data_IF_206725847002
#
_entry.id   IF_206725847002
#
_cell.length_a   1.000
_cell.length_b   1.000
_cell.length_c   1.000
_cell.angle_alpha   90.00
_cell.angle_beta   90.00
_cell.angle_gamma   90.00
#
_symmetry.space_group_name_H-M   'P 1'
#
loop_
_entity.id
_entity.type
_entity.pdbx_description
1 polymer ?
#
# COMPACT_ATOMS: atom_id res chain seq x y z
N UNK A 1 -24.86 2.71 0.00
CA UNK A 1 -24.17 2.07 0.38
C UNK A 1 -23.56 3.16 1.90
N UNK A 2 -23.54 2.15 2.88
CA UNK A 2 -22.74 2.79 3.85
C UNK A 2 -21.23 3.42 3.92
N UNK A 3 -21.10 4.87 4.57
CA UNK A 3 -19.87 5.22 4.23
C UNK A 3 -18.58 4.78 4.51
N UNK A 4 -19.19 3.89 5.79
CA UNK A 4 -18.07 2.67 6.25
C UNK A 4 -17.20 1.66 4.79
N UNK A 5 -18.54 1.11 4.18
CA UNK A 5 -18.38 -0.04 3.27
C UNK A 5 -17.37 1.23 1.94
N UNK A 6 -17.67 1.79 1.90
CA UNK A 6 -17.46 3.32 0.65
C UNK A 6 -15.35 3.18 1.49
N UNK A 7 -15.17 3.43 2.57
CA UNK A 7 -14.44 4.24 2.84
C UNK A 7 -13.16 2.58 2.73
N UNK A 8 -13.93 1.42 2.92
CA UNK A 8 -13.36 0.38 3.26
C UNK A 8 -12.64 -0.18 1.23
N UNK A 9 -13.87 -0.21 0.61
CA UNK A 9 -13.46 -0.15 -0.87
C UNK A 9 -12.62 1.00 -1.48
N UNK A 10 -12.58 2.18 -1.16
CA UNK A 10 -11.33 3.05 -1.76
C UNK A 10 -10.40 2.51 -0.73
N UNK A 11 -9.63 2.50 0.62
CA UNK A 11 -8.28 2.03 0.78
C UNK A 11 -8.04 0.57 -0.23
N UNK A 12 -9.20 0.12 -0.48
CA UNK A 12 -8.69 -1.71 -0.97
C UNK A 12 -8.21 -0.88 -2.49
N UNK A 13 -9.19 0.18 -3.05
CA UNK A 13 -8.62 0.76 -4.17
C UNK A 13 -7.12 0.98 -4.58
N UNK A 14 -6.76 1.97 -3.37
CA UNK A 14 -5.96 2.52 -3.61
C UNK A 14 -4.35 1.60 -2.89
N UNK A 15 -4.89 0.98 -2.16
CA UNK A 15 -4.02 -0.45 -2.20
C UNK A 15 -3.75 -1.11 -3.07
N UNK A 16 -4.35 -1.82 -4.28
CA UNK A 16 -3.96 -2.36 -5.35
C UNK A 16 -3.45 -1.64 -6.26
N UNK A 17 -4.07 -0.22 -6.49
CA UNK A 17 -2.97 0.64 -7.43
C UNK A 17 -1.89 0.87 -6.80
N UNK A 18 -1.53 1.19 -5.55
CA UNK A 18 -0.24 1.44 -5.44
C UNK A 18 1.15 0.32 -5.47
N UNK A 19 0.16 -0.91 -5.60
CA UNK A 19 1.07 -2.13 -5.37
C UNK A 19 1.21 -2.55 -7.06
N UNK A 20 0.35 -2.26 -7.84
CA UNK A 20 0.52 -2.05 -9.19
C UNK A 20 1.43 -1.68 -9.27
N UNK A 21 1.58 -0.20 -9.30
CA UNK A 21 2.49 1.41 -9.35
C UNK A 21 3.44 0.68 -8.89
N UNK A 22 4.03 0.16 -8.11
CA UNK A 22 4.75 -0.35 -7.59
C UNK A 22 5.98 -1.19 -7.76
N UNK A 23 4.82 -2.38 -8.14
CA UNK A 23 5.68 -3.79 -8.26
C UNK A 23 5.82 -3.58 -10.27
N UNK A 24 5.20 -2.71 -10.89
CA UNK A 24 5.22 -2.35 -12.26
C UNK A 24 6.19 -1.92 -12.19
N UNK A 25 6.63 -1.27 -11.82
CA UNK A 25 7.79 -0.01 -11.79
C UNK A 25 9.00 -0.18 -11.57
N UNK A 26 8.94 -0.99 -10.57
CA UNK A 26 10.70 -1.78 -9.83
C UNK A 26 11.88 -1.99 -10.60
N UNK A 27 11.28 -3.65 -11.53
CA UNK A 27 12.16 -3.68 -12.76
C UNK A 27 12.83 -2.39 -13.38
N UNK A 28 11.53 -1.43 -14.02
CA UNK A 28 12.51 -0.50 -14.66
C UNK A 28 13.46 0.52 -14.19
N UNK A 29 13.04 0.84 -12.90
CA UNK A 29 13.75 1.84 -11.88
C UNK A 29 14.66 0.91 -11.61
N UNK A 30 15.11 -0.18 -11.71
CA UNK A 30 16.43 -1.19 -11.22
C UNK A 30 17.42 -1.37 -12.38
N UNK A 31 16.74 -1.12 -13.31
CA UNK A 31 17.51 -1.54 -14.51
C UNK A 31 18.06 -0.10 -15.41
N UNK A 32 17.61 1.19 -14.98
CA UNK A 32 17.89 2.37 -15.15
C UNK A 32 19.03 2.97 -14.15
N UNK A 33 18.43 2.47 -12.62
CA UNK A 33 19.07 3.95 -12.05
C UNK A 33 20.23 2.46 -11.51
N UNK A 34 20.08 1.37 -10.97
CA UNK A 34 21.28 0.41 -10.78
C UNK A 34 21.53 -0.81 -11.58
N UNK A 35 21.79 -0.35 -12.92
CA UNK A 35 22.21 -1.36 -14.20
C UNK A 35 21.90 -2.87 -14.00
N UNK A 36 20.77 -3.14 -12.95
CA UNK A 36 20.38 -5.02 -12.56
C UNK A 36 20.75 -5.55 -13.70
N UNK A 37 20.07 -6.47 -14.50
CA UNK A 37 20.43 -7.61 -15.40
C UNK A 37 19.01 -7.83 -15.18
N UNK A 38 18.41 -8.66 -16.04
CA UNK A 38 16.71 -8.88 -15.86
C UNK A 38 16.73 -10.34 -15.19
N UNK A 39 18.01 -10.99 -14.96
CA UNK A 39 17.98 -11.90 -14.03
C UNK A 39 18.23 -11.35 -12.59
N UNK A 40 18.97 -10.41 -12.15
CA UNK A 40 18.65 -10.21 -10.98
C UNK A 40 17.51 -9.44 -10.75
N UNK A 41 16.94 -8.30 -11.42
CA UNK A 41 15.29 -8.50 -11.30
C UNK A 41 14.33 -8.84 -11.38
N UNK A 42 14.27 -10.65 -11.88
CA UNK A 42 13.51 -11.41 -11.65
C UNK A 42 13.86 -12.24 -10.39
N UNK A 43 15.06 -12.25 -9.81
CA UNK A 43 15.25 -12.69 -9.00
C UNK A 43 15.03 -11.89 -7.40
N UNK A 44 15.35 -10.46 -7.96
CA UNK A 44 14.60 -9.84 -6.46
C UNK A 44 12.89 -9.76 -6.53
N UNK A 45 12.56 -9.59 -7.53
CA UNK A 45 10.34 -9.59 -7.28
C UNK A 45 10.19 -10.98 -7.18
N UNK A 46 10.67 -12.38 -7.00
CA UNK A 46 10.78 -13.60 -6.65
C UNK A 46 11.12 -13.77 -5.42
N UNK A 47 11.99 -12.67 -4.40
CA UNK A 47 12.05 -12.95 -3.22
C UNK A 47 10.99 -12.07 -2.42
N UNK A 48 10.29 -10.85 -3.39
CA UNK A 48 9.91 -9.98 -2.68
C UNK A 48 8.23 -10.74 -2.27
N UNK A 49 7.74 -11.97 -3.27
CA UNK A 49 6.44 -13.23 -3.14
C UNK A 49 6.62 -13.80 -2.45
N UNK A 50 8.15 -14.34 -2.44
CA UNK A 50 8.50 -15.55 -1.54
C UNK A 50 7.90 -14.95 0.11
N UNK A 51 8.72 -13.99 0.65
CA UNK A 51 9.06 -12.60 2.12
C UNK A 51 7.08 -12.81 1.99
N UNK A 52 5.73 -12.38 1.69
CA UNK A 52 4.79 -12.07 1.41
C UNK A 52 4.02 -13.26 2.65
N UNK A 53 4.40 -14.44 2.15
CA UNK A 53 3.94 -16.01 2.91
C UNK A 53 4.35 -15.74 4.45
N UNK A 54 5.46 -15.85 4.87
CA UNK A 54 5.85 -15.91 5.99
C UNK A 54 5.67 -13.98 6.91
N UNK A 55 5.31 -13.32 6.39
CA UNK A 55 4.77 -11.92 6.62
C UNK A 55 3.17 -12.03 7.45
N UNK A 56 2.72 -12.12 6.21
CA UNK A 56 0.91 -12.59 6.54
C UNK A 56 0.78 -14.03 7.29
N UNK A 57 1.49 -14.54 7.61
CA UNK A 57 1.54 -15.81 8.75
C UNK A 57 1.91 -15.02 9.72
N UNK A 58 3.04 -14.31 10.16
CA UNK A 58 3.11 -13.63 10.97
C UNK A 58 2.11 -12.39 11.76
N UNK A 59 1.88 -11.94 10.78
CA UNK A 59 0.24 -11.15 10.82
C UNK A 59 -0.83 -11.55 12.08
N UNK A 60 -1.23 -12.81 11.06
CA UNK A 60 -2.70 -13.21 11.35
C UNK A 60 -2.23 -13.88 13.12
N UNK A 61 -1.39 -14.44 13.18
CA UNK A 61 -0.93 -15.03 14.41
C UNK A 61 -0.78 -13.65 15.35
N UNK A 62 0.21 -12.85 15.12
CA UNK A 62 0.02 -11.35 15.84
C UNK A 62 -1.75 -11.12 15.99
N UNK A 63 -2.42 -11.02 15.25
CA UNK A 63 -4.12 -10.61 15.30
C UNK A 63 -4.58 -11.71 16.36
N UNK A 64 -4.60 -12.81 15.90
CA UNK A 64 -4.87 -14.03 16.74
C UNK A 64 -4.97 -13.54 18.00
N UNK A 65 -3.32 -13.59 18.54
CA UNK A 65 -2.85 -13.37 19.85
C UNK A 65 -3.59 -12.12 20.59
N UNK A 66 -3.69 -11.58 19.57
CA UNK A 66 -4.51 -9.65 19.88
C UNK A 66 -6.14 -10.38 21.09
N UNK A 67 -6.32 -10.63 19.82
CA UNK A 67 -7.98 -11.23 20.11
C UNK A 67 -7.90 -12.13 21.47
N UNK A 68 -7.38 -13.24 21.26
CA UNK A 68 -7.40 -13.98 22.68
C UNK A 68 -6.87 -13.27 23.86
N UNK A 69 -6.01 -12.38 23.92
CA UNK A 69 -5.32 -11.29 25.58
C UNK A 69 -6.99 -10.32 25.27
N UNK A 70 -7.01 -9.89 24.59
CA UNK A 70 -8.90 -8.88 24.85
C UNK A 70 -9.95 -10.06 25.38
N UNK A 71 -10.41 -10.84 24.91
CA UNK A 71 -10.92 -12.05 25.70
C UNK A 71 -10.50 -12.72 26.90
N UNK A 72 -9.50 -13.13 27.42
CA UNK A 72 -8.74 -13.06 28.82
C UNK A 72 -8.90 -12.14 29.41
N UNK A 73 -8.67 -10.75 29.29
CA UNK A 73 -8.83 -9.45 30.08
C UNK A 73 -10.24 -9.07 30.29
N UNK A 74 -11.26 -9.37 29.24
CA UNK A 74 -12.56 -8.93 29.61
C UNK A 74 -12.88 -10.59 30.60
N UNK A 75 -12.78 -11.42 30.87
CA UNK A 75 -12.62 -12.42 31.81
C UNK A 75 -12.48 -12.27 32.96
N UNK A 76 -11.28 -11.64 33.54
CA UNK A 76 -10.28 -11.07 34.26
C UNK A 76 -10.77 -10.29 35.35
N UNK A 77 -11.56 -8.71 34.54
CA UNK A 77 -12.31 -7.83 35.06
C UNK A 77 -13.36 -8.14 35.08
N UNK A 78 -13.80 -8.43 36.35
CA UNK A 78 -15.32 -7.65 37.29
C UNK A 78 -15.36 -6.33 37.10
N UNK A 79 -15.86 -5.64 35.89
CA UNK A 79 -16.55 -4.57 35.40
C UNK A 79 -15.88 -3.49 35.35
N UNK A 80 -15.08 -3.29 34.71
CA UNK A 80 -14.17 -2.09 34.23
C UNK A 80 -14.55 -2.08 32.88
N UNK A 81 -15.36 -1.46 31.89
CA UNK A 81 -16.20 -1.53 31.16
C UNK A 81 -14.91 -0.26 30.44
N UNK A 82 -14.70 0.22 30.67
CA UNK A 82 -14.37 2.14 30.31
C UNK A 82 -12.81 2.35 29.65
N UNK A 83 -11.28 0.94 30.03
CA UNK A 83 -10.55 2.00 29.80
C UNK A 83 -10.02 1.27 28.16
N UNK A 84 -10.73 0.40 27.33
CA UNK A 84 -10.17 -0.66 26.47
C UNK A 84 -11.13 -0.28 25.00
N UNK A 85 -12.45 0.05 25.53
CA UNK A 85 -13.29 0.04 24.55
C UNK A 85 -13.52 1.34 23.97
N UNK A 86 -12.48 1.61 23.31
CA UNK A 86 -12.05 3.50 21.97
C UNK A 86 -11.45 2.80 20.61
N UNK A 87 -11.06 1.80 20.43
CA UNK A 87 -10.12 1.36 19.25
C UNK A 87 -10.56 -0.02 18.78
N UNK A 88 -11.42 0.18 17.73
CA UNK A 88 -11.56 -0.76 16.86
C UNK A 88 -9.83 -1.23 16.29
N UNK A 89 -9.71 -2.83 16.49
CA UNK A 89 -7.98 -3.14 16.66
C UNK A 89 -7.36 -3.46 15.01
N UNK A 90 -8.53 -3.51 14.67
CA UNK A 90 -8.42 -3.51 12.90
C UNK A 90 -8.02 -2.29 11.97
N UNK A 91 -8.82 -1.61 12.83
CA UNK A 91 -8.87 0.30 12.29
C UNK A 91 -7.32 0.48 13.04
N UNK A 92 -7.00 0.02 14.12
CA UNK A 92 -5.69 0.50 14.14
C UNK A 92 -4.45 -0.18 13.79
N UNK A 93 -4.53 -1.65 13.28
CA UNK A 93 -3.52 -2.25 12.79
C UNK A 93 -3.23 -1.66 10.85
N UNK A 94 -4.60 -1.52 10.51
CA UNK A 94 -4.57 -0.69 8.62
C UNK A 94 -4.41 0.44 9.43
N UNK A 95 -3.78 1.28 10.09
CA UNK A 95 -3.06 2.72 10.38
C UNK A 95 -1.86 2.47 10.83
N UNK A 96 -1.28 1.69 11.44
CA UNK A 96 0.07 0.96 11.23
C UNK A 96 0.48 0.75 10.22
N UNK A 97 0.24 0.07 8.90
CA UNK A 97 0.06 -0.94 8.10
C UNK A 97 0.69 -0.07 6.98
N UNK A 98 -0.20 1.36 7.04
CA UNK A 98 -0.50 2.26 5.94
C UNK A 98 0.60 3.42 6.43
N UNK A 99 1.07 3.51 7.67
CA UNK A 99 1.75 4.41 7.96
C UNK A 99 3.70 3.93 7.63
N UNK A 100 3.78 2.53 8.37
CA UNK A 100 4.58 1.69 7.58
C UNK A 100 4.93 1.57 6.08
N UNK A 101 3.65 1.42 4.99
CA UNK A 101 3.77 1.89 3.75
C UNK A 101 4.49 3.21 3.28
N UNK A 102 3.79 4.44 4.01
CA UNK A 102 3.99 5.83 3.64
C UNK A 102 5.42 5.74 3.92
N UNK A 103 6.05 5.29 4.91
CA UNK A 103 7.53 5.47 5.11
C UNK A 103 8.23 4.54 4.31
N UNK A 104 7.71 3.55 4.23
CA UNK A 104 8.40 2.65 3.43
C UNK A 104 8.67 3.60 1.54
N UNK A 105 7.62 4.01 1.00
CA UNK A 105 7.24 4.67 -0.16
C UNK A 105 8.58 6.10 0.06
N UNK A 106 8.29 6.51 1.07
CA UNK A 106 9.42 8.36 1.00
C UNK A 106 10.94 7.45 1.14
N UNK A 107 10.91 6.28 1.67
CA UNK A 107 12.56 5.70 1.61
C UNK A 107 12.98 5.20 -0.32
N UNK A 108 11.81 5.39 -0.31
CA UNK A 108 12.57 5.13 -2.02
C UNK A 108 12.45 6.19 -2.87
N UNK A 109 12.16 7.59 -2.31
CA UNK A 109 11.85 8.56 -2.84
C UNK A 109 13.70 9.02 -2.54
N UNK A 110 13.73 9.71 -4.32
CA UNK A 110 15.66 10.51 -4.03
C UNK A 110 15.72 11.91 -3.96
N UNK A 111 15.87 12.33 -2.81
CA UNK A 111 15.81 13.61 -2.28
C UNK A 111 16.95 14.10 -2.31
N UNK A 112 17.97 14.65 -3.28
CA UNK A 112 19.27 15.33 -3.29
C UNK A 112 19.33 16.09 -1.93
N UNK A 113 18.40 17.38 -2.08
CA UNK A 113 18.42 18.33 -1.46
C UNK A 113 19.13 17.58 0.60
N UNK A 114 18.88 16.37 0.69
CA UNK A 114 19.14 16.07 1.88
C UNK A 114 19.90 15.65 1.92
N UNK A 115 20.87 15.27 1.49
CA UNK A 115 22.14 14.43 1.24
C UNK A 115 21.67 12.95 1.43
N UNK A 116 20.54 12.36 1.39
CA UNK A 116 20.42 11.20 1.33
C UNK A 116 20.26 10.61 -0.12
N UNK A 117 20.70 10.57 -1.24
CA UNK A 117 21.46 9.25 -2.12
C UNK A 117 20.47 8.35 -2.14
N UNK A 118 20.06 8.01 -3.41
CA UNK A 118 19.54 6.63 -3.03
C UNK A 118 20.08 5.14 -3.43
N UNK A 119 20.89 4.41 -2.64
CA UNK A 119 21.87 3.44 -2.93
C UNK A 119 20.98 2.50 -3.12
N UNK A 120 21.77 1.19 -3.71
CA UNK A 120 20.86 0.10 -3.85
C UNK A 120 19.90 -0.90 -2.87
N UNK A 121 20.81 -0.51 -1.82
CA UNK A 121 20.61 -1.46 -0.37
C UNK A 121 19.20 -0.88 0.10
N UNK A 122 18.92 0.53 0.59
CA UNK A 122 17.91 1.46 0.72
C UNK A 122 17.02 1.35 -0.44
N UNK A 123 16.93 1.17 -1.51
CA UNK A 123 16.07 1.13 -2.40
C UNK A 123 15.71 -0.32 -2.57
N UNK A 124 16.11 -1.17 -2.21
CA UNK A 124 15.70 -2.93 -2.37
C UNK A 124 15.05 -3.06 -1.10
N UNK A 125 15.43 -2.89 -0.09
CA UNK A 125 14.73 -2.97 1.54
C UNK A 125 12.87 -1.88 0.89
N UNK A 126 13.39 -0.66 0.89
CA UNK A 126 12.42 -0.04 0.80
C UNK A 126 11.04 -0.37 0.35
N UNK A 127 11.27 -0.76 -1.02
CA UNK A 127 10.44 -1.83 -2.43
C UNK A 127 9.45 -2.73 -1.21
N UNK A 128 10.82 -3.51 -0.86
CA UNK A 128 10.70 -4.96 -0.43
C UNK A 128 9.79 -4.63 0.75
N UNK A 129 9.70 -3.87 1.71
CA UNK A 129 9.07 -3.15 2.82
C UNK A 129 7.69 -2.93 2.48
N UNK A 130 7.62 -2.21 1.21
CA UNK A 130 6.52 -1.16 0.78
C UNK A 130 5.53 -2.38 0.30
N UNK A 131 6.29 -3.33 -0.78
CA UNK A 131 5.20 -4.78 -1.01
C UNK A 131 5.02 -5.10 0.37
N UNK A 132 5.75 -5.82 0.71
CA UNK A 132 5.13 -6.71 1.79
C UNK A 132 3.86 -6.15 3.25
N UNK A 133 4.45 -4.83 3.44
CA UNK A 133 3.10 -4.34 3.84
C UNK A 133 1.72 -4.15 3.76
N UNK A 134 1.92 -3.57 2.32
CA UNK A 134 0.67 -3.86 1.07
C UNK A 134 -0.12 -5.27 1.26
N UNK A 135 0.97 -6.25 0.89
CA UNK A 135 0.09 -7.17 1.02
C UNK A 135 -0.65 -7.93 2.89
N UNK A 136 0.37 -7.38 3.15
CA UNK A 136 0.16 -7.33 4.57
C UNK A 136 -1.72 -6.72 5.01
N UNK A 137 -1.54 -5.83 4.26
CA UNK A 137 -2.15 -4.60 4.97
C UNK A 137 -4.09 -5.08 3.23
N UNK A 138 -3.64 -5.48 2.51
CA UNK A 138 -4.72 -6.48 1.95
C UNK A 138 -5.92 -7.25 2.60
N UNK A 139 -4.68 -8.47 3.31
CA UNK A 139 -5.64 -9.39 3.87
C UNK A 139 -6.24 -8.62 5.32
N UNK A 140 -5.75 -7.62 5.98
CA UNK A 140 -6.84 -6.81 6.96
C UNK A 140 -7.81 -6.04 6.37
N UNK A 141 -7.73 -5.56 5.25
CA UNK A 141 -8.75 -4.70 4.40
C UNK A 141 -10.03 -6.25 4.44
N UNK A 142 -9.38 -7.19 3.74
CA UNK A 142 -10.81 -8.19 3.57
C UNK A 142 -11.51 -8.48 4.32
N UNK A 143 -10.09 -9.09 5.78
CA UNK A 143 -11.13 -9.19 7.00
C UNK A 143 -12.55 -8.21 7.19
N UNK A 144 -11.75 -6.80 7.61
CA UNK A 144 -12.62 -5.67 8.05
C UNK A 144 -13.63 -5.81 7.06
N UNK A 145 -13.46 -5.31 5.52
CA UNK A 145 -14.61 -5.43 4.97
C UNK A 145 -16.00 -6.07 5.13
N UNK A 146 -15.32 -7.86 4.94
CA UNK A 146 -16.08 -8.85 5.50
C UNK A 146 -17.33 -8.78 6.27
N UNK A 147 -16.82 -8.03 7.79
CA UNK A 147 -17.53 -7.93 8.60
C UNK A 147 -18.57 -6.91 9.11
N UNK A 148 -17.88 -5.61 8.00
CA UNK A 148 -18.82 -4.35 7.63
C UNK A 148 -19.87 -4.74 6.78
N UNK A 149 -19.79 -5.78 5.55
CA UNK A 149 -20.47 -5.76 4.98
C UNK A 149 -21.87 -6.73 5.45
N UNK A 150 -21.54 -7.60 6.30
CA UNK A 150 -22.18 -8.30 6.74
C UNK A 150 -22.40 -8.48 7.90
N UNK A 151 -22.21 -7.00 8.97
CA UNK A 151 -22.95 -6.27 10.14
C UNK A 151 -23.95 -5.01 9.58
N UNK A 152 -23.29 -4.53 8.76
CA UNK A 152 -23.48 -3.02 8.41
C UNK A 152 -24.76 -2.56 7.31
N UNK A 153 -24.75 -3.76 6.12
CA UNK A 153 -25.34 -4.09 4.92
C UNK A 153 -25.89 -5.40 4.71
N UNK A 154 -26.71 -5.62 5.88
CA UNK A 154 -27.37 -7.11 5.73
C UNK A 154 -28.29 -7.58 4.24
N UNK A 155 -28.68 -6.55 3.66
CA UNK A 155 -29.74 -6.28 2.26
C UNK A 155 -28.26 -6.65 0.95
N UNK A 156 -27.20 -6.12 1.35
CA UNK A 156 -26.07 -6.32 0.55
C UNK A 156 -25.26 -7.97 0.42
N UNK A 157 -24.91 -7.95 1.79
CA UNK A 157 -24.94 -9.59 1.97
C UNK A 157 -25.87 -10.45 1.62
N UNK A 158 -26.72 -10.39 0.83
CA UNK A 158 -28.06 -11.37 0.91
C UNK A 158 -27.75 -11.62 -0.86
N UNK A 159 -26.90 -10.75 -1.77
CA UNK A 159 -27.19 -10.70 -2.95
C UNK A 159 -25.85 -10.83 -3.77
N UNK A 160 -25.91 -10.83 -5.13
CA UNK A 160 -24.39 -10.74 -5.99
C UNK A 160 -23.81 -9.81 -5.33
N UNK A 161 -23.86 -8.61 -4.42
CA UNK A 161 -22.97 -7.53 -4.20
C UNK A 161 -22.49 -7.61 -2.61
N UNK A 162 -21.96 -9.16 -2.81
CA UNK A 162 -20.93 -9.60 -1.75
C UNK A 162 -19.55 -9.02 -1.11
N UNK A 163 -19.13 -9.61 0.07
CA UNK A 163 -17.63 -8.55 -0.16
C UNK A 163 -16.55 -8.79 -1.28
N UNK A 164 -16.73 -10.47 -1.23
CA UNK A 164 -15.86 -10.91 -1.97
C UNK A 164 -15.55 -10.10 -3.67
N UNK A 165 -17.10 -10.29 -3.76
CA UNK A 165 -17.38 -9.66 -5.19
C UNK A 165 -16.85 -7.69 -5.58
N UNK A 166 -17.62 -7.17 -4.87
CA UNK A 166 -17.02 -5.50 -4.35
C UNK A 166 -15.12 -5.60 -4.10
N UNK A 167 -14.29 -6.36 -3.37
CA UNK A 167 -13.17 -6.14 -3.43
C UNK A 167 -12.77 -6.53 -4.39
N UNK A 168 -13.33 -7.86 -5.32
CA UNK A 168 -12.69 -8.06 -6.95
C UNK A 168 -13.14 -6.81 -7.40
N UNK A 169 -13.79 -6.09 -7.63
CA UNK A 169 -13.68 -4.98 -9.01
C UNK A 169 -12.89 -4.07 -8.39
N UNK A 170 -13.24 -3.37 -6.48
CA UNK A 170 -12.07 -2.55 -6.58
C UNK A 170 -10.62 -2.66 -6.73
N UNK A 171 -10.25 -3.88 -6.90
CA UNK A 171 -8.94 -4.44 -6.53
C UNK A 171 -8.49 -4.79 -8.20
N UNK A 172 -9.53 -4.55 -9.58
CA UNK A 172 -9.36 -4.68 -10.69
C UNK A 172 -9.55 -3.39 -11.19
N UNK A 173 -10.34 -2.22 -10.89
CA UNK A 173 -10.46 -1.27 -11.31
C UNK A 173 -8.88 -0.69 -10.59
N UNK A 174 -8.62 -1.04 -9.65
CA UNK A 174 -6.81 -0.49 -8.71
C UNK A 174 -6.05 -0.73 -9.74
N UNK A 175 -5.56 -2.37 -10.24
CA UNK A 175 -4.57 -2.43 -11.24
C UNK A 175 -4.74 -2.30 -12.30
N UNK A 176 -6.11 -2.06 -12.96
CA UNK A 176 -6.19 -1.48 -14.84
C UNK A 176 -5.67 0.51 -14.43
N UNK A 177 -6.37 1.42 -13.23
CA UNK A 177 -5.30 2.40 -12.96
C UNK A 177 -3.81 2.27 -12.81
N UNK A 178 -3.97 1.19 -12.29
CA UNK A 178 -2.30 1.65 -11.93
C UNK A 178 -1.25 1.38 -13.33
N UNK A 179 -1.90 0.33 -14.10
CA UNK A 179 -1.28 0.23 -15.84
C UNK A 179 -1.68 1.25 -16.50
N UNK A 180 -2.53 1.96 -16.35
CA UNK A 180 -3.04 3.29 -17.03
C UNK A 180 -2.22 4.59 -16.68
N UNK A 181 -1.56 4.53 -15.44
CA UNK A 181 -0.78 5.59 -15.16
C UNK A 181 0.44 5.42 -15.10
N UNK A 182 0.88 4.51 -15.09
CA UNK A 182 2.77 3.99 -15.27
C UNK A 182 2.64 4.23 -17.01
N UNK A 183 1.31 3.74 -17.82
CA UNK A 183 1.69 4.27 -19.31
C UNK A 183 2.16 5.84 -19.33
N UNK A 184 1.16 6.36 -18.69
CA UNK A 184 0.80 7.85 -18.63
C UNK A 184 2.60 8.37 -18.48
N UNK A 185 2.76 8.16 -17.34
CA UNK A 185 4.17 8.30 -16.99
C UNK A 185 5.32 8.12 -17.58
N UNK A 186 5.57 7.02 -18.04
CA UNK A 186 6.08 6.45 -19.36
C UNK A 186 6.10 7.80 -20.39
N UNK A 187 4.96 7.77 -20.89
CA UNK A 187 4.51 8.45 -21.57
C UNK A 187 5.42 10.07 -21.46
N UNK A 188 5.09 10.89 -20.78
CA UNK A 188 5.70 11.67 -20.05
C UNK A 188 6.90 11.75 -20.52
N UNK A 189 7.41 11.11 -19.46
CA UNK A 189 9.34 10.66 -19.49
C UNK A 189 9.78 10.95 -21.10
N UNK A 190 8.80 9.70 -22.03
CA UNK A 190 9.78 9.85 -23.21
C UNK A 190 9.10 11.13 -23.76
N UNK A 191 8.34 11.91 -24.21
CA UNK A 191 8.03 13.46 -25.18
C UNK A 191 9.18 14.14 -24.59
N UNK A 192 9.68 14.34 -23.13
CA UNK A 192 10.77 14.97 -23.01
C UNK A 192 12.28 14.67 -23.47
N UNK A 193 12.47 13.31 -23.68
CA UNK A 193 13.67 13.10 -24.52
C UNK A 193 13.36 13.44 -26.23
N UNK A 194 12.40 13.88 -26.90
CA UNK A 194 11.99 13.54 -28.18
C UNK A 194 12.18 14.85 -28.53
N UNK A 195 13.46 16.05 -28.18
CA UNK A 195 13.57 16.82 -28.68
C UNK A 195 15.62 17.06 -28.66
N UNK A 196 16.50 15.91 -28.35
CA UNK A 196 17.67 16.42 -28.11
C UNK A 196 18.33 14.87 -28.49
N UNK A 197 18.04 14.15 -29.12
CA UNK A 197 18.49 12.99 -29.74
C UNK A 197 19.61 13.44 -30.44
N UNK A 198 20.12 14.16 -30.37
CA UNK A 198 21.34 14.35 -31.32
C UNK A 198 22.96 14.75 -30.46
N UNK A 199 22.86 15.30 -29.44
CA UNK A 199 23.81 15.54 -28.52
C UNK A 199 23.92 14.67 -27.34
N UNK A 200 25.42 13.97 -27.07
CA UNK A 200 25.71 13.40 -25.34
C UNK A 200 24.64 12.82 -24.34
N UNK A 201 24.80 10.61 -24.82
CA UNK A 201 24.82 9.55 -24.12
C UNK A 201 25.30 10.28 -22.43
N UNK A 202 25.96 11.28 -21.75
CA UNK A 202 26.27 11.77 -20.62
C UNK A 202 25.21 12.60 -19.18
N UNK A 203 24.18 13.55 -19.76
CA UNK A 203 23.94 14.11 -19.44
C UNK A 203 22.15 13.55 -19.23
N UNK A 204 21.75 12.83 -17.99
CA UNK A 204 20.62 12.88 -17.20
C UNK A 204 20.09 12.19 -16.14
N UNK A 205 21.52 12.27 -14.70
CA UNK A 205 21.02 12.09 -13.63
C UNK A 205 19.89 12.60 -13.08
N UNK A 206 19.92 13.91 -13.31
CA UNK A 206 18.35 14.47 -12.92
C UNK A 206 17.17 13.74 -13.32
N UNK A 207 16.91 13.61 -14.71
CA UNK A 207 15.51 13.13 -15.22
C UNK A 207 15.43 11.40 -14.54
N UNK A 208 16.40 10.47 -14.44
CA UNK A 208 16.32 9.60 -13.68
C UNK A 208 16.33 9.56 -12.44
N UNK A 209 16.43 10.77 -11.60
CA UNK A 209 15.62 11.21 -10.03
C UNK A 209 14.28 11.48 -10.53
N UNK A 210 13.79 12.21 -11.18
CA UNK A 210 12.30 12.84 -11.72
C UNK A 210 11.35 11.05 -11.65
N UNK A 211 12.18 10.52 -12.86
CA UNK A 211 11.10 9.32 -12.57
C UNK A 211 10.99 8.41 -11.80
N UNK A 212 11.90 8.21 -10.39
CA UNK A 212 11.48 7.85 -9.39
C UNK A 212 10.94 8.45 -8.63
N UNK A 213 10.71 9.61 -8.63
CA UNK A 213 9.65 10.36 -7.68
C UNK A 213 8.81 10.88 -8.40
N UNK A 214 8.42 10.62 -9.79
CA UNK A 214 7.23 10.39 -10.41
C UNK A 214 6.18 9.41 -10.63
N UNK A 215 7.28 8.15 -10.33
CA UNK A 215 5.97 6.87 -9.67
C UNK A 215 5.27 6.80 -8.41
N UNK A 216 6.60 6.86 -7.20
CA UNK A 216 6.15 6.82 -6.09
C UNK A 216 6.04 8.13 -5.49
N UNK A 217 6.41 9.25 -5.76
CA UNK A 217 5.66 10.78 -5.31
C UNK A 217 4.00 10.50 -5.39
N UNK A 218 3.33 10.41 -6.27
CA UNK A 218 1.49 10.33 -6.05
C UNK A 218 1.10 9.83 -4.96
N UNK A 219 1.84 8.65 -5.32
CA UNK A 219 1.09 7.03 -4.43
C UNK A 219 1.22 7.27 -3.13
N UNK A 220 2.77 7.85 -2.73
CA UNK A 220 2.65 8.16 -1.26
C UNK A 220 1.45 9.84 -1.09
N UNK A 221 1.42 10.75 -1.90
CA UNK A 221 0.21 11.66 -1.92
C UNK A 221 -1.08 11.54 -1.23
N UNK A 222 -1.34 9.83 -2.19
CA UNK A 222 -2.63 9.30 -2.24
C UNK A 222 -2.92 8.41 -1.04
N UNK A 223 -1.82 7.73 -0.80
CA UNK A 223 -2.24 7.04 0.43
C UNK A 223 -2.12 8.12 2.22
N UNK A 224 -1.33 9.24 1.98
CA UNK A 224 -1.29 10.13 2.97
C UNK A 224 -2.56 10.74 3.01
N UNK A 225 -3.34 10.76 1.79
CA UNK A 225 -4.66 11.50 1.70
C UNK A 225 -5.85 10.63 2.77
N UNK A 226 -5.49 8.76 2.26
CA UNK A 226 -5.99 8.02 2.53
C UNK A 226 -5.83 7.62 4.07
N UNK A 227 -5.04 8.33 4.24
CA UNK A 227 -4.59 7.99 6.56
C UNK A 227 -5.56 9.17 6.68
N UNK A 228 -5.03 10.16 6.23
CA UNK A 228 -6.06 11.60 6.89
C UNK A 228 -7.35 11.28 6.88
N UNK A 229 -7.95 10.73 5.68
CA UNK A 229 -9.40 10.47 5.85
C UNK A 229 -9.76 9.03 6.84
N UNK A 230 -8.69 8.20 7.30
CA UNK A 230 -9.32 6.95 8.22
C UNK A 230 -9.58 7.54 9.85
N UNK A 231 -8.57 8.61 9.85
CA UNK A 231 -8.14 9.37 11.03
C UNK A 231 -9.70 10.16 10.85
N UNK A 232 -9.73 10.70 9.88
CA UNK A 232 -10.68 12.26 10.50
C UNK A 232 -11.75 11.06 10.56
N UNK A 233 -12.29 10.41 9.78
CA UNK A 233 -13.57 9.33 10.50
C UNK A 233 -13.72 8.67 11.85
N UNK A 234 -12.46 8.37 12.11
CA UNK A 234 -11.80 8.08 13.62
C UNK A 234 -12.45 8.98 14.64
N UNK A 235 -12.22 10.11 14.18
CA UNK A 235 -12.04 11.32 15.15
C UNK A 235 -13.70 11.53 15.41
N UNK A 236 -14.15 11.72 14.12
CA UNK A 236 -15.42 11.68 14.18
C UNK A 236 -16.52 11.18 14.62
N UNK A 237 -15.97 9.85 14.68
CA UNK A 237 -16.99 8.87 15.61
C UNK A 237 -16.71 9.07 17.29
N UNK A 238 -16.09 9.79 17.43
CA UNK A 238 -15.48 9.75 18.94
C UNK A 238 -16.35 10.71 19.58
N UNK A 239 -17.18 11.58 18.99
CA UNK A 239 -17.83 12.88 19.34
C UNK A 239 -19.35 12.07 19.03
#
# INVERSE_FOLDING_TARGET
>A
MDPGVLLMLWLFFVNKFTVEVLMSSAPSVSRSRFEFTTSQCSLMMAVFGILVLPTNAALSYSVTRREMLRQRLEQSSLGFHDAFDNGDGETTLILQLMMGTCVALALVLDVDDIGLKLHTDRYIFAVMLGFVLMQAQEGVLLSKLSKIIAFRSPESAKGTCNSGLLATEAGTIGRALGDAFLTFVASMCSHESGAHWHLHQSENIESRIGLVNAYFGPNLILLLFSLWMVMRNKAAAAV
#
